data_IF_653983260189
#
_entry.id   IF_653983260189
#
_cell.length_a   1.000
_cell.length_b   1.000
_cell.length_c   1.000
_cell.angle_alpha   90.00
_cell.angle_beta   90.00
_cell.angle_gamma   90.00
#
_symmetry.space_group_name_H-M   'P 1'
#
loop_
_entity.id
_entity.type
_entity.pdbx_description
1 polymer ?
#
# COMPACT_ATOMS: atom_id res chain seq x y z
N UNK A 1 -16.42 15.66 -29.24
CA UNK A 1 -14.78 15.09 -28.41
C UNK A 1 -13.93 16.13 -28.41
N UNK A 2 -13.70 17.19 -26.89
CA UNK A 2 -13.91 18.75 -26.65
C UNK A 2 -12.62 18.72 -25.87
N UNK A 3 -12.04 17.44 -25.30
CA UNK A 3 -10.98 17.22 -24.33
C UNK A 3 -9.52 16.56 -24.46
N UNK A 4 -9.24 16.57 -26.08
CA UNK A 4 -8.19 15.79 -26.17
C UNK A 4 -7.04 16.72 -26.38
N UNK A 5 -6.27 16.09 -25.70
CA UNK A 5 -4.54 17.47 -25.00
C UNK A 5 -4.09 17.01 -26.57
N UNK A 6 -3.97 18.79 -27.00
CA UNK A 6 -3.01 19.01 -28.16
C UNK A 6 -1.73 18.18 -28.64
N UNK A 7 -0.94 18.16 -27.27
CA UNK A 7 0.35 17.87 -26.98
C UNK A 7 0.39 16.33 -26.17
N UNK A 8 0.97 15.63 -27.00
CA UNK A 8 1.24 14.28 -26.32
C UNK A 8 2.22 14.00 -25.34
N UNK A 9 2.53 14.06 -24.10
CA UNK A 9 3.81 14.02 -23.46
C UNK A 9 4.82 13.07 -23.51
N UNK A 10 6.15 13.66 -23.61
CA UNK A 10 6.92 13.04 -23.81
C UNK A 10 7.29 11.83 -22.71
N UNK A 11 8.50 11.06 -23.16
CA UNK A 11 8.35 9.42 -22.43
C UNK A 11 9.22 10.47 -21.24
N UNK A 12 9.82 11.17 -21.29
CA UNK A 12 10.86 11.74 -20.17
C UNK A 12 10.05 12.38 -19.03
N UNK A 13 8.39 12.93 -19.46
CA UNK A 13 7.64 13.97 -18.96
C UNK A 13 6.74 12.96 -18.19
N UNK A 14 6.50 11.46 -18.94
CA UNK A 14 6.10 10.38 -18.27
C UNK A 14 6.81 9.99 -16.76
N UNK A 15 8.17 9.70 -17.25
CA UNK A 15 9.22 9.22 -16.26
C UNK A 15 9.17 10.60 -15.13
N UNK A 16 9.08 11.28 -15.38
CA UNK A 16 9.50 12.33 -14.55
C UNK A 16 8.06 12.81 -13.59
N UNK A 17 6.90 12.65 -14.09
CA UNK A 17 5.36 12.70 -13.44
C UNK A 17 5.35 11.34 -12.50
N UNK A 18 6.18 10.52 -13.08
CA UNK A 18 5.82 9.12 -12.14
C UNK A 18 6.85 8.89 -10.92
N UNK A 19 7.53 9.14 -11.46
CA UNK A 19 8.81 9.39 -10.33
C UNK A 19 8.39 10.61 -9.21
N UNK A 20 8.25 11.75 -9.87
CA UNK A 20 7.70 13.46 -8.72
C UNK A 20 6.62 13.75 -9.38
N UNK A 21 5.51 13.08 -8.50
CA UNK A 21 4.11 13.74 -9.21
C UNK A 21 4.41 15.30 -9.02
N UNK A 22 3.62 15.78 -9.92
CA UNK A 22 3.38 17.26 -10.10
C UNK A 22 2.43 18.08 -9.09
N UNK A 23 1.85 17.00 -8.32
CA UNK A 23 0.72 17.11 -7.52
C UNK A 23 0.93 16.84 -6.00
N UNK A 24 0.58 17.65 -5.19
CA UNK A 24 0.55 17.28 -3.71
C UNK A 24 0.50 15.96 -2.90
N UNK A 25 1.45 15.45 -2.51
CA UNK A 25 1.50 14.17 -1.89
C UNK A 25 0.18 13.66 -1.15
N UNK A 26 -0.41 15.24 -0.08
CA UNK A 26 -1.79 15.09 0.41
C UNK A 26 -2.89 14.09 -0.66
N UNK A 27 -3.22 14.59 -1.60
CA UNK A 27 -3.59 14.04 -3.48
C UNK A 27 -3.73 12.88 -3.54
N UNK A 28 -2.31 12.84 -3.72
CA UNK A 28 -2.26 11.38 -4.04
C UNK A 28 -3.04 10.22 -2.53
N UNK A 29 -2.59 10.67 -1.14
CA UNK A 29 -3.16 9.41 -0.67
C UNK A 29 -4.65 10.04 -0.44
N UNK A 30 -5.35 10.81 -0.44
CA UNK A 30 -6.58 11.07 -0.57
C UNK A 30 -7.28 10.27 -1.81
N UNK A 31 -6.48 10.39 -2.70
CA UNK A 31 -6.94 9.59 -3.68
C UNK A 31 -6.87 7.73 -3.51
N UNK A 32 -5.57 7.92 -3.15
CA UNK A 32 -5.53 6.14 -2.88
C UNK A 32 -6.56 5.46 -1.65
N UNK A 33 -6.57 6.53 -0.90
CA UNK A 33 -7.36 6.43 0.28
C UNK A 33 -9.27 6.07 -0.27
N UNK A 34 -9.46 6.86 -0.97
CA UNK A 34 -10.69 6.95 -1.86
C UNK A 34 -10.96 5.42 -2.51
N UNK A 35 -10.26 4.88 -3.12
CA UNK A 35 -9.95 3.63 -3.91
C UNK A 35 -9.98 2.50 -3.01
N UNK A 36 -9.25 2.18 -1.77
CA UNK A 36 -9.65 1.48 -0.95
C UNK A 36 -10.76 1.71 -0.38
N UNK A 37 -11.10 2.28 0.10
CA UNK A 37 -12.62 2.44 0.86
C UNK A 37 -13.73 2.16 -0.42
N UNK A 38 -13.66 2.13 -1.60
CA UNK A 38 -14.44 2.11 -2.59
C UNK A 38 -14.73 0.24 -3.05
N UNK A 39 -13.94 -0.64 -2.17
CA UNK A 39 -13.68 -1.95 -3.07
C UNK A 39 -14.99 -2.74 -2.22
N UNK A 40 -15.79 -3.52 -2.49
CA UNK A 40 -16.47 -4.18 -2.26
C UNK A 40 -16.83 -5.30 -1.31
N UNK A 41 -15.34 -5.46 -1.07
CA UNK A 41 -15.01 -6.78 -0.49
C UNK A 41 -15.21 -6.40 1.27
N UNK A 42 -14.82 -7.03 1.54
CA UNK A 42 -15.09 -7.17 3.23
C UNK A 42 -14.24 -6.40 3.87
N UNK A 43 -14.55 -5.57 5.20
CA UNK A 43 -13.60 -4.31 5.64
C UNK A 43 -12.45 -5.39 6.27
N UNK A 44 -12.54 -6.39 6.61
CA UNK A 44 -11.26 -7.64 7.03
C UNK A 44 -10.16 -8.02 5.92
N UNK A 45 -11.02 -8.56 4.67
CA UNK A 45 -9.88 -8.60 3.47
C UNK A 45 -9.56 -7.44 3.26
N UNK A 46 -9.98 -6.60 3.15
CA UNK A 46 -9.52 -5.20 2.65
C UNK A 46 -8.38 -4.75 3.41
N UNK A 47 -8.73 -5.10 4.80
CA UNK A 47 -7.40 -4.53 5.86
C UNK A 47 -6.10 -5.69 5.51
N UNK A 48 -6.45 -6.84 5.21
CA UNK A 48 -5.76 -8.10 5.32
C UNK A 48 -5.04 -7.94 4.20
N UNK A 49 -5.25 -7.35 2.56
CA UNK A 49 -4.53 -7.53 1.50
C UNK A 49 -3.95 -6.29 1.55
N UNK A 50 -4.28 -5.18 2.16
CA UNK A 50 -3.45 -3.44 2.81
C UNK A 50 -2.12 -3.85 3.43
N UNK A 51 -2.84 -4.90 4.36
CA UNK A 51 -1.73 -5.09 5.34
C UNK A 51 -0.54 -6.01 4.63
N UNK A 52 -0.70 -7.01 3.66
CA UNK A 52 0.08 -7.97 3.08
C UNK A 52 1.22 -7.03 1.76
N UNK A 53 0.59 -6.19 1.63
CA UNK A 53 1.61 -4.78 0.37
C UNK A 53 2.19 -4.71 1.51
N UNK A 54 1.82 -3.80 2.28
CA UNK A 54 2.84 -3.06 3.20
C UNK A 54 4.03 -3.54 4.23
N UNK A 55 3.62 -5.21 4.21
CA UNK A 55 4.39 -6.01 4.70
C UNK A 55 5.33 -6.01 3.71
N UNK A 56 5.35 -6.54 2.32
CA UNK A 56 5.92 -7.21 1.33
C UNK A 56 6.61 -5.97 0.87
N UNK A 57 6.39 -4.85 1.15
CA UNK A 57 6.83 -3.12 0.87
C UNK A 57 8.34 -3.09 1.67
N UNK A 58 8.41 -3.91 2.99
CA UNK A 58 9.55 -4.08 3.80
C UNK A 58 10.57 -5.20 3.10
N UNK A 59 10.69 -5.57 2.13
CA UNK A 59 11.62 -6.75 2.03
C UNK A 59 12.29 -5.70 0.84
N UNK A 60 13.97 -6.14 0.83
CA UNK A 60 14.67 -5.40 -0.08
C UNK A 60 14.25 -5.86 -1.44
N UNK A 61 13.52 -6.36 -1.83
CA UNK A 61 12.94 -6.88 -3.23
C UNK A 61 12.29 -5.83 -4.22
N UNK A 62 13.14 -5.07 -4.40
CA UNK A 62 12.45 -4.01 -5.44
C UNK A 62 11.92 -4.65 -6.67
N UNK A 63 10.33 -4.18 -7.19
CA UNK A 63 9.71 -4.67 -8.25
C UNK A 63 9.42 -6.31 -7.75
N UNK A 64 9.94 -7.20 -7.26
CA UNK A 64 9.35 -8.40 -6.57
C UNK A 64 8.23 -8.35 -5.67
N UNK A 65 8.58 -7.36 -4.37
CA UNK A 65 7.41 -6.96 -3.75
C UNK A 65 5.97 -6.79 -4.26
N UNK A 66 5.63 -6.87 -5.11
CA UNK A 66 4.30 -6.90 -5.52
C UNK A 66 4.10 -8.67 -6.05
N UNK A 67 5.03 -9.21 -6.45
CA UNK A 67 4.56 -10.67 -6.75
C UNK A 67 4.22 -11.12 -5.03
N UNK A 68 4.75 -10.78 -4.32
CA UNK A 68 5.22 -11.19 -2.63
C UNK A 68 3.98 -10.95 -1.66
N UNK A 69 3.37 -9.41 -2.47
CA UNK A 69 2.26 -8.66 -1.83
C UNK A 69 0.84 -9.90 -2.18
N UNK A 70 1.17 -10.64 -3.29
CA UNK A 70 -0.25 -11.52 -4.22
C UNK A 70 -0.29 -12.04 -3.30
N UNK A 71 0.72 -12.73 -3.45
CA UNK A 71 1.26 -14.46 -2.65
C UNK A 71 0.89 -14.15 -1.13
N UNK A 72 0.82 -13.26 -0.48
CA UNK A 72 0.69 -13.51 1.04
C UNK A 72 -0.83 -12.83 1.45
N UNK A 73 -1.26 -12.07 0.05
CA UNK A 73 -2.88 -11.50 0.47
C UNK A 73 -3.35 -12.63 0.27
N UNK A 74 -3.15 -13.13 -0.84
CA UNK A 74 -3.46 -15.13 -1.17
C UNK A 74 -4.16 -15.95 0.15
N UNK A 75 -2.69 -16.34 0.80
CA UNK A 75 -2.65 -17.01 1.59
C UNK A 75 -3.59 -17.00 3.17
N UNK A 76 -3.43 -15.16 3.44
CA UNK A 76 -4.35 -14.74 4.05
C UNK A 76 -5.62 -14.68 3.82
N UNK A 77 -6.09 -14.70 2.62
CA UNK A 77 -7.69 -14.13 2.40
C UNK A 77 -7.52 -12.87 2.44
N UNK A 78 -6.56 -12.45 2.19
CA UNK A 78 -6.48 -10.56 1.68
C UNK A 78 -7.12 -10.90 0.13
N UNK A 79 -7.74 -9.25 0.00
CA UNK A 79 -7.92 -8.73 -1.09
C UNK A 79 -6.70 -8.23 -2.00
N UNK A 80 -6.83 -9.22 -3.13
CA UNK A 80 -5.57 -8.23 -4.06
C UNK A 80 -5.44 -6.63 -4.67
N UNK A 81 -6.40 -6.67 -4.93
CA UNK A 81 -6.68 -5.00 -5.35
C UNK A 81 -5.97 -4.37 -3.86
N UNK A 82 -6.38 -4.76 -2.92
CA UNK A 82 -5.81 -3.42 -1.61
C UNK A 82 -4.43 -3.70 -1.76
N UNK A 83 -4.10 -4.90 -1.77
CA UNK A 83 -2.50 -5.47 -1.73
C UNK A 83 -1.95 -4.57 -2.18
N UNK A 84 -1.84 -4.74 -3.67
CA UNK A 84 -1.66 -3.65 -4.81
C UNK A 84 -1.43 -2.37 -4.44
N UNK A 85 -2.66 -1.81 -3.75
CA UNK A 85 -2.76 -0.22 -3.22
C UNK A 85 -1.45 -0.15 -1.36
N UNK A 86 -1.51 -1.40 -0.96
CA UNK A 86 -0.67 -1.45 0.37
C UNK A 86 0.88 -1.45 -0.49
N UNK A 87 1.25 -1.59 -1.18
CA UNK A 87 2.54 -1.89 -1.76
C UNK A 87 2.88 -0.24 -2.35
N UNK A 88 2.12 0.95 -2.00
CA UNK A 88 2.66 2.09 -2.37
C UNK A 88 2.94 2.73 -0.92
N UNK A 89 2.88 1.94 0.32
CA UNK A 89 3.91 2.47 1.50
C UNK A 89 5.12 2.17 1.39
N UNK A 90 5.71 1.37 -0.14
CA UNK A 90 7.31 1.19 -0.41
C UNK A 90 7.32 2.17 -1.42
N UNK A 91 7.76 3.16 -1.54
CA UNK A 91 7.93 3.99 -2.80
C UNK A 91 9.44 4.61 -2.96
N UNK A 92 10.09 5.21 -3.96
CA UNK A 92 11.28 6.00 -4.01
C UNK A 92 12.14 6.90 -2.87
N UNK A 93 10.78 7.17 -2.22
CA UNK A 93 10.70 8.03 -1.09
C UNK A 93 11.39 7.60 0.42
N UNK A 94 10.15 6.42 0.55
CA UNK A 94 10.91 5.26 1.72
C UNK A 94 11.25 4.60 1.65
N UNK A 95 12.11 3.87 0.56
CA UNK A 95 13.10 3.20 0.56
C UNK A 95 14.20 3.09 1.16
N UNK A 96 15.18 3.96 0.87
CA UNK A 96 16.11 4.02 1.28
C UNK A 96 15.69 4.06 3.47
N UNK A 97 14.80 4.88 3.98
CA UNK A 97 14.68 4.64 5.26
C UNK A 97 14.50 3.34 5.46
N UNK A 98 13.84 2.65 4.81
CA UNK A 98 13.48 0.75 5.15
C UNK A 98 14.26 0.19 5.24
N UNK A 99 15.00 0.49 4.07
CA UNK A 99 16.43 -0.18 3.60
C UNK A 99 17.48 0.05 5.23
N UNK A 100 17.46 1.06 5.68
CA UNK A 100 18.31 1.08 6.53
C UNK A 100 17.72 0.93 8.06
N UNK A 101 16.57 0.88 8.40
CA UNK A 101 15.74 0.48 9.18
C UNK A 101 15.81 -1.30 9.47
N UNK A 102 15.62 -1.80 8.10
CA UNK A 102 15.56 -3.56 7.97
C UNK A 102 16.77 -3.87 8.13
N UNK A 103 18.13 -3.29 7.47
CA UNK A 103 19.40 -3.53 7.99
C UNK A 103 19.86 -3.37 9.20
N UNK A 104 19.28 -2.70 9.97
CA UNK A 104 19.71 -2.11 11.59
C UNK A 104 19.25 -3.25 12.28
N UNK A 105 17.93 -3.59 12.04
CA UNK A 105 17.03 -4.57 12.99
C UNK A 105 18.11 -5.61 12.32
N UNK A 106 18.30 -6.28 11.25
CA UNK A 106 18.90 -7.68 10.88
C UNK A 106 19.75 -8.13 11.53
N UNK A 107 20.80 -6.87 11.69
CA UNK A 107 22.12 -6.52 11.72
C UNK A 107 22.38 -6.94 13.36
N UNK A 108 20.89 -6.45 14.18
CA UNK A 108 21.33 -6.68 15.65
C UNK A 108 20.91 -7.88 15.40
N UNK A 109 20.23 -8.50 14.90
CA UNK A 109 19.11 -10.08 15.46
C UNK A 109 20.30 -11.02 14.84
N UNK A 110 21.48 -10.66 13.92
CA UNK A 110 22.69 -11.84 13.65
C UNK A 110 23.66 -11.41 14.09
N UNK A 111 24.13 -10.20 14.47
CA UNK A 111 25.55 -9.92 15.08
C UNK A 111 25.38 -9.51 16.46
N UNK A 112 24.03 -9.59 16.98
CA UNK A 112 24.33 -8.88 18.66
C UNK A 112 24.24 -7.19 18.53
N UNK A 113 24.50 -6.47 17.57
CA UNK A 113 24.84 -5.21 16.93
C UNK A 113 24.51 -4.42 16.18
N UNK A 114 23.58 -3.10 16.60
CA UNK A 114 22.53 -2.63 15.61
C UNK A 114 24.22 -2.08 14.57
N UNK A 115 24.62 -2.33 13.36
CA UNK A 115 25.26 -1.62 12.67
C UNK A 115 24.18 -0.80 11.59
N UNK A 116 24.56 0.38 10.97
CA UNK A 116 23.87 1.07 10.54
C UNK A 116 24.58 1.15 8.96
N UNK A 117 23.71 1.40 7.65
CA UNK A 117 24.15 1.56 6.83
C UNK A 117 25.04 2.78 6.36
N UNK A 118 26.44 2.78 6.84
CA UNK A 118 27.26 3.89 6.70
C UNK A 118 27.86 4.03 5.08
N UNK A 119 28.28 4.94 4.78
CA UNK A 119 28.76 5.04 3.48
C UNK A 119 30.25 4.22 3.09
N UNK A 120 30.92 4.76 4.13
CA UNK A 120 31.86 3.29 4.23
C UNK A 120 31.57 1.75 4.13
N UNK A 121 30.34 1.62 4.85
CA UNK A 121 29.75 0.29 4.23
C UNK A 121 29.58 0.14 2.96
N UNK A 122 28.70 1.06 2.34
CA UNK A 122 28.58 1.34 0.78
C UNK A 122 29.60 0.74 -0.09
N UNK A 123 30.49 1.76 0.32
CA UNK A 123 31.80 2.30 -0.65
C UNK A 123 32.38 0.65 -0.96
N UNK A 124 32.66 0.23 0.27
CA UNK A 124 33.38 -1.19 0.34
C UNK A 124 32.80 -1.95 0.19
N UNK A 125 31.38 -2.48 -0.63
CA UNK A 125 30.95 -3.62 -0.82
C UNK A 125 30.19 -3.00 -2.33
N UNK A 126 30.73 -1.15 -2.64
CA UNK A 126 30.20 -1.15 -4.24
C UNK A 126 31.26 -0.87 -4.76
N UNK A 127 32.36 -0.69 -4.13
CA UNK A 127 33.88 0.46 -4.85
C UNK A 127 34.37 -0.65 -5.63
N UNK A 128 33.88 -1.74 -6.28
CA UNK A 128 34.76 -2.55 -6.92
C UNK A 128 34.10 -3.04 -8.01
N UNK A 129 34.14 -3.00 -9.27
CA UNK A 129 33.35 -3.76 -10.56
C UNK A 129 32.21 -4.24 -10.12
N UNK A 130 30.94 -3.69 -10.24
CA UNK A 130 29.70 -3.73 -10.70
C UNK A 130 29.30 -5.09 -10.67
N UNK A 131 30.17 -5.85 -11.46
CA UNK A 131 29.87 -7.00 -12.62
C UNK A 131 30.25 -8.50 -12.16
N UNK A 132 31.67 -7.94 -11.44
CA UNK A 132 32.78 -9.04 -11.31
C UNK A 132 32.52 -9.84 -9.83
N UNK A 133 31.75 -9.23 -8.47
CA UNK A 133 31.62 -9.40 -7.44
C UNK A 133 30.42 -9.31 -6.93
N UNK A 134 29.48 -9.49 -7.70
CA UNK A 134 28.17 -9.59 -7.65
C UNK A 134 27.30 -10.79 -6.62
N UNK A 135 27.84 -11.56 -6.14
CA UNK A 135 27.25 -12.34 -5.27
C UNK A 135 27.62 -12.35 -3.75
N UNK A 136 29.02 -11.87 -3.97
CA UNK A 136 29.84 -11.98 -2.28
C UNK A 136 29.71 -10.95 -1.49
N UNK A 137 29.28 -9.96 -2.06
CA UNK A 137 29.03 -8.36 -1.82
C UNK A 137 27.62 -8.26 -1.78
N UNK A 138 26.87 -8.51 -2.22
CA UNK A 138 25.48 -8.40 -2.43
C UNK A 138 24.66 -9.26 -1.22
N UNK A 139 25.00 -10.58 -0.64
CA UNK A 139 24.67 -11.38 0.56
C UNK A 139 24.74 -11.09 1.36
N UNK A 140 26.09 -10.24 2.10
CA UNK A 140 26.37 -9.75 3.20
C UNK A 140 25.20 -8.58 3.67
N UNK A 141 24.70 -7.70 2.20
CA UNK A 141 23.47 -6.87 2.55
C UNK A 141 22.16 -7.29 2.59
N UNK A 142 21.82 -7.93 1.99
CA UNK A 142 20.50 -8.66 2.01
C UNK A 142 20.20 -9.51 3.00
N UNK A 143 21.33 -10.82 3.51
CA UNK A 143 20.98 -10.95 4.78
C UNK A 143 20.26 -10.40 5.74
N UNK A 144 20.68 -9.39 6.22
CA UNK A 144 20.60 -9.33 7.46
C UNK A 144 19.23 -8.14 6.85
N UNK A 145 19.06 -7.66 6.12
CA UNK A 145 17.81 -7.20 5.70
C UNK A 145 16.57 -7.82 5.53
N UNK A 146 16.68 -8.62 4.75
CA UNK A 146 15.86 -9.75 4.79
C UNK A 146 15.16 -10.38 6.28
N UNK A 147 15.96 -10.72 7.29
CA UNK A 147 15.63 -11.07 8.45
C UNK A 147 15.23 -9.65 9.10
N UNK A 148 15.45 -8.66 8.90
CA UNK A 148 15.48 -7.43 9.81
C UNK A 148 13.86 -6.82 9.19
N UNK A 149 13.76 -7.22 7.86
CA UNK A 149 12.35 -7.14 7.17
C UNK A 149 10.70 -8.21 7.63
N UNK A 150 11.01 -8.96 8.11
CA UNK A 150 10.19 -10.07 8.94
C UNK A 150 9.45 -8.78 10.05
N UNK A 151 10.46 -9.13 11.03
CA UNK A 151 9.73 -7.61 12.29
C UNK A 151 8.94 -6.45 11.80
N UNK A 152 9.93 -5.91 11.04
CA UNK A 152 9.71 -4.55 10.90
C UNK A 152 8.35 -4.50 9.43
N UNK A 153 8.18 -5.74 9.09
CA UNK A 153 7.17 -6.07 8.17
C UNK A 153 6.06 -6.08 8.92
N UNK A 154 6.03 -7.16 9.74
CA UNK A 154 4.67 -7.86 10.50
C UNK A 154 4.39 -6.26 11.52
N UNK A 155 5.72 -5.86 12.19
CA UNK A 155 5.08 -4.23 13.04
C UNK A 155 4.05 -3.43 11.87
N UNK A 156 4.57 -3.01 10.58
CA UNK A 156 4.26 -1.75 10.08
C UNK A 156 2.98 -2.74 9.25
N UNK A 157 2.65 -3.84 8.59
CA UNK A 157 1.57 -4.46 8.51
C UNK A 157 0.25 -4.92 9.69
N UNK A 158 0.53 -4.82 10.89
CA UNK A 158 -0.24 -4.93 11.67
C UNK A 158 -0.63 -3.74 11.85
N UNK A 159 -0.09 -2.35 12.10
CA UNK A 159 -0.15 -1.06 11.83
C UNK A 159 -1.27 -1.28 10.80
N UNK A 160 -1.59 -1.05 9.65
CA UNK A 160 -1.96 -0.64 8.46
C UNK A 160 -3.22 -1.71 8.30
N UNK A 161 -2.98 -2.79 8.98
CA UNK A 161 -4.38 -3.34 9.07
C UNK A 161 -5.16 -2.99 9.99
N UNK A 162 -4.98 -2.60 10.74
CA UNK A 162 -5.96 -2.10 11.96
C UNK A 162 -6.46 -0.64 11.42
N UNK A 163 -5.55 0.29 10.95
CA UNK A 163 -5.65 1.60 10.82
C UNK A 163 -6.62 1.46 9.39
N UNK A 164 -6.54 0.36 8.76
CA UNK A 164 -7.91 -0.05 7.25
C UNK A 164 -8.93 -0.59 7.75
N UNK A 165 -8.71 -1.36 8.52
CA UNK A 165 -9.75 -2.18 8.97
C UNK A 165 -10.52 -0.85 9.60
N UNK A 166 -10.58 -0.09 10.63
CA UNK A 166 -11.43 0.71 10.97
C UNK A 166 -11.78 1.75 9.87
N UNK A 167 -11.03 2.38 9.20
CA UNK A 167 -11.31 3.26 8.31
C UNK A 167 -12.23 2.69 7.39
N UNK A 168 -12.49 1.63 7.18
CA UNK A 168 -13.45 0.54 5.90
C UNK A 168 -14.35 0.25 6.81
N UNK A 169 -13.98 0.05 7.98
CA UNK A 169 -15.59 -0.20 8.24
C UNK A 169 -16.54 1.12 8.61
N UNK A 170 -16.01 2.18 9.19
CA UNK A 170 -16.61 3.16 9.43
C UNK A 170 -17.13 4.08 8.08
N UNK A 171 -16.59 4.15 7.25
CA UNK A 171 -16.54 4.05 5.90
C UNK A 171 -18.20 3.51 5.50
N UNK A 172 -17.92 1.79 5.41
CA UNK A 172 -19.35 1.04 4.97
C UNK A 172 -20.32 1.39 5.95
N UNK A 173 -20.38 1.55 6.56
CA UNK A 173 -21.20 1.94 7.81
C UNK A 173 -21.90 3.00 7.40
N UNK A 174 -21.13 3.99 7.65
CA UNK A 174 -21.82 5.41 6.73
C UNK A 174 -22.91 5.16 5.35
N UNK A 175 -22.08 4.52 4.60
CA UNK A 175 -22.69 4.66 3.49
C UNK A 175 -23.86 3.10 3.23
N UNK A 176 -23.93 2.26 4.10
CA UNK A 176 -25.10 1.66 4.30
C UNK A 176 -26.35 2.07 4.64
N UNK A 177 -26.26 3.35 6.00
CA UNK A 177 -27.00 4.18 6.51
C UNK A 177 -27.50 5.47 5.50
N UNK A 178 -26.88 5.78 4.60
CA UNK A 178 -27.37 6.58 3.95
C UNK A 178 -27.61 5.94 2.59
N UNK A 179 -28.05 4.82 2.24
CA UNK A 179 -28.69 4.19 1.57
C UNK A 179 -29.98 3.70 1.84
N UNK A 180 -29.75 3.15 3.04
CA UNK A 180 -31.02 3.01 3.64
C UNK A 180 -32.13 3.91 4.05
N UNK A 181 -31.66 5.09 4.80
CA UNK A 181 -32.18 6.36 4.58
C UNK A 181 -32.81 6.42 3.44
N UNK A 182 -31.98 6.60 2.22
CA UNK A 182 -32.35 7.13 1.04
C UNK A 182 -33.67 6.07 0.57
N UNK A 183 -33.60 4.48 0.74
CA UNK A 183 -34.69 3.88 0.25
C UNK A 183 -36.02 4.09 0.64
N UNK A 184 -36.04 4.08 2.25
CA UNK A 184 -36.98 4.58 3.22
C UNK A 184 -37.94 5.95 2.68
N UNK A 185 -37.00 6.88 1.90
CA UNK A 185 -37.75 8.01 1.96
C UNK A 185 -38.43 8.11 0.21
N UNK A 186 -37.65 7.05 -0.40
CA UNK A 186 -38.16 6.60 -2.15
C UNK A 186 -39.36 5.54 -2.09
N UNK A 187 -39.44 4.49 -0.73
CA UNK A 187 -40.80 4.37 -0.76
C UNK A 187 -42.05 5.17 0.16
N UNK A 188 -41.55 6.22 1.24
CA UNK A 188 -42.35 6.86 1.50
C UNK A 188 -42.95 7.86 0.33
N UNK A 189 -42.61 8.02 -0.70
CA UNK A 189 -43.26 8.70 -1.45
C UNK A 189 -43.81 8.18 -2.98
N UNK A 190 -43.64 6.69 -2.47
CA UNK A 190 -43.95 5.86 -3.68
C UNK A 190 -45.53 4.78 -3.10
N UNK A 191 -45.81 5.18 -1.75
CA UNK A 191 -47.27 5.09 -1.69
C UNK A 191 -48.11 6.25 -1.61
N UNK A 192 -48.77 6.16 -2.69
CA UNK A 192 -50.03 7.35 -2.62
C UNK A 192 -51.23 7.20 -1.14
N UNK A 193 -51.85 8.19 -0.92
CA UNK A 193 -52.59 7.85 0.15
C UNK A 193 -53.57 6.73 -0.56
N UNK A 194 -53.31 5.70 0.32
CA UNK A 194 -54.08 4.43 0.16
C UNK A 194 -55.73 4.90 1.01
N UNK A 195 -55.50 5.74 2.23
CA UNK A 195 -56.58 6.33 3.11
C UNK A 195 -57.02 7.49 2.60
N UNK A 196 -57.37 7.59 1.71
CA UNK A 196 -58.13 8.96 0.74
C UNK A 196 -59.47 8.49 0.46
N UNK A 197 -60.01 7.31 0.07
CA UNK A 197 -60.95 6.53 -0.92
C UNK A 197 -61.75 5.93 -0.24
N UNK A 198 -62.12 5.63 1.28
CA UNK A 198 -62.99 4.86 2.75
C UNK A 198 -63.83 5.89 3.02
N UNK A 199 -63.80 7.46 2.55
CA UNK A 199 -65.27 8.16 3.58
C UNK A 199 -65.56 8.91 2.21
N UNK A 200 -66.58 7.95 1.60
CA UNK A 200 -67.72 8.29 0.31
C UNK A 200 -68.60 7.01 0.95
#
# INVERSE_FOLDING_TARGET
>A
MLFKRRDKPSHLERLRVAVWPRHSFARSARYFSKRVLRLTASPNAIALGFAAGAFASMTPFIGFHFLLSFVVAFLIGGNMLAAALGTAVGNPLTFPFIWAFTYKIGSLLIYGEAKTLDHGTIDRHLGGGFFEKSLDVILPLIKPMLLGSVPLGIAVGTFFYFLVFYSVRAYQRSRRAKIATRRMRFAARTQPDADADTDT
#
